data_IF_410949857705
#
_entry.id   IF_410949857705
#
_cell.length_a   1.000
_cell.length_b   1.000
_cell.length_c   1.000
_cell.angle_alpha   90.00
_cell.angle_beta   90.00
_cell.angle_gamma   90.00
#
_symmetry.space_group_name_H-M   'P 1'
#
loop_
_entity.id
_entity.type
_entity.pdbx_description
1 polymer ?
#
# COMPACT_ATOMS: atom_id res chain seq x y z
N UNK A 1 -8.76 92.61 43.79
CA UNK A 1 -10.10 92.44 43.11
C UNK A 1 -9.31 92.13 41.51
N UNK A 2 -9.52 90.76 41.29
CA UNK A 2 -9.34 90.61 39.84
C UNK A 2 -10.21 89.10 40.35
N UNK A 3 -11.33 88.57 39.51
CA UNK A 3 -11.71 87.43 39.20
C UNK A 3 -10.73 86.74 37.66
N UNK A 4 -9.99 85.77 37.64
CA UNK A 4 -9.86 85.36 36.33
C UNK A 4 -10.37 83.96 36.15
N UNK A 5 -11.80 84.61 35.24
CA UNK A 5 -12.77 83.73 34.81
C UNK A 5 -11.89 81.93 33.93
N UNK A 6 -11.44 81.19 33.94
CA UNK A 6 -11.43 80.34 32.99
C UNK A 6 -12.82 79.13 32.71
N UNK A 7 -12.59 79.75 31.46
CA UNK A 7 -14.01 79.19 30.22
C UNK A 7 -13.29 77.32 30.21
N UNK A 8 -14.01 76.45 30.69
CA UNK A 8 -13.77 75.27 30.70
C UNK A 8 -14.27 74.62 28.95
N UNK A 9 -13.93 75.00 27.90
CA UNK A 9 -14.32 74.27 26.57
C UNK A 9 -14.23 72.73 26.45
N UNK A 10 -15.40 72.06 27.52
CA UNK A 10 -15.36 70.71 27.51
C UNK A 10 -15.71 70.08 25.87
N UNK A 11 -14.58 69.37 25.14
CA UNK A 11 -14.98 68.82 23.97
C UNK A 11 -15.53 67.92 23.85
N UNK A 12 -17.09 68.00 23.52
CA UNK A 12 -17.77 65.88 23.69
C UNK A 12 -17.23 65.84 22.48
N UNK A 13 -16.07 64.71 22.69
CA UNK A 13 -16.04 63.35 21.31
C UNK A 13 -16.78 62.38 21.33
N UNK A 14 -17.84 63.18 20.49
CA UNK A 14 -18.44 62.07 19.36
C UNK A 14 -17.88 61.14 19.09
N UNK A 15 -17.82 59.81 19.91
CA UNK A 15 -17.49 58.96 19.00
C UNK A 15 -18.11 57.94 18.71
N UNK A 16 -18.25 58.51 17.10
CA UNK A 16 -18.99 57.35 16.60
C UNK A 16 -18.63 56.15 17.07
N UNK A 17 -18.81 55.27 17.74
CA UNK A 17 -18.94 53.86 17.99
C UNK A 17 -20.07 53.10 16.98
N UNK A 18 -19.65 53.10 15.63
CA UNK A 18 -19.83 52.20 14.61
C UNK A 18 -20.07 50.63 15.25
N UNK A 19 -21.31 50.38 15.75
CA UNK A 19 -21.42 48.45 15.93
C UNK A 19 -20.79 48.24 15.63
N UNK A 20 -18.83 47.25 15.74
CA UNK A 20 -18.46 46.64 14.81
C UNK A 20 -19.12 45.34 14.28
N UNK A 21 -19.46 45.57 12.89
CA UNK A 21 -20.13 44.42 12.33
C UNK A 21 -19.39 43.57 12.41
N UNK A 22 -19.41 42.30 13.04
CA UNK A 22 -19.02 41.51 13.68
C UNK A 22 -19.73 40.48 12.28
N UNK A 23 -19.16 41.00 11.09
CA UNK A 23 -18.80 39.78 9.96
C UNK A 23 -18.78 38.27 10.20
N UNK A 24 -19.25 36.84 9.38
CA UNK A 24 -19.34 35.54 9.80
C UNK A 24 -19.25 35.25 8.32
N UNK A 25 -18.54 33.93 8.42
CA UNK A 25 -17.88 33.45 7.03
C UNK A 25 -19.47 32.66 6.41
N UNK A 26 -19.21 32.66 4.76
CA UNK A 26 -19.76 31.33 3.90
C UNK A 26 -18.75 31.40 2.74
N UNK A 27 -19.22 29.66 2.81
CA UNK A 27 -18.29 28.70 1.43
C UNK A 27 -18.73 29.19 0.38
N UNK A 28 -18.22 29.41 0.02
CA UNK A 28 -18.44 29.61 -1.92
C UNK A 28 -18.87 28.62 -2.51
N UNK A 29 -20.13 27.75 -2.41
CA UNK A 29 -20.59 26.98 -2.60
C UNK A 29 -20.76 26.64 -4.46
N UNK A 30 -20.80 28.06 -4.84
CA UNK A 30 -20.83 27.73 -6.26
C UNK A 30 -19.85 27.28 -7.06
N UNK A 31 -18.43 28.03 -6.65
CA UNK A 31 -17.00 27.84 -7.07
C UNK A 31 -16.16 26.54 -6.40
N UNK A 32 -16.97 26.21 -5.01
CA UNK A 32 -16.34 25.02 -4.20
C UNK A 32 -16.38 23.28 -5.18
N UNK A 33 -14.94 22.54 -5.18
CA UNK A 33 -14.56 21.58 -5.83
C UNK A 33 -15.80 20.25 -5.44
N UNK A 34 -16.01 19.39 -6.49
CA UNK A 34 -17.21 18.14 -6.05
C UNK A 34 -16.46 17.24 -6.29
N UNK A 35 -15.78 16.86 -6.87
CA UNK A 35 -15.13 15.55 -7.67
C UNK A 35 -14.79 14.20 -7.02
N UNK A 36 -15.87 13.54 -7.28
CA UNK A 36 -15.71 12.05 -6.79
C UNK A 36 -14.23 11.49 -7.00
N UNK A 37 -13.34 10.93 -6.37
CA UNK A 37 -12.28 10.21 -6.75
C UNK A 37 -12.09 8.83 -6.40
N UNK A 38 -11.77 7.87 -6.89
CA UNK A 38 -11.50 6.46 -5.96
C UNK A 38 -10.21 6.51 -5.04
N UNK A 39 -10.01 5.60 -4.73
CA UNK A 39 -8.85 5.33 -3.96
C UNK A 39 -7.98 4.99 -4.35
N UNK A 40 -6.44 5.53 -4.72
CA UNK A 40 -5.64 4.80 -5.17
C UNK A 40 -4.55 4.88 -3.74
N UNK A 41 -3.94 3.83 -3.73
CA UNK A 41 -3.24 3.13 -2.29
C UNK A 41 -1.66 3.36 -3.03
N UNK A 42 -1.32 3.06 -4.28
CA UNK A 42 0.04 2.59 -4.16
C UNK A 42 1.29 3.92 -3.95
N UNK A 43 0.72 4.90 -3.32
CA UNK A 43 1.94 5.87 -2.38
C UNK A 43 2.54 5.43 -1.40
N UNK A 44 1.78 4.14 -0.48
CA UNK A 44 2.01 3.48 0.50
C UNK A 44 2.53 1.93 0.52
N UNK A 45 3.34 1.73 1.54
CA UNK A 45 3.00 0.74 1.71
C UNK A 45 2.62 0.19 2.89
N UNK A 46 1.78 -1.54 3.20
CA UNK A 46 1.04 -1.34 4.63
C UNK A 46 2.49 -1.70 5.51
N UNK A 47 1.83 -1.10 6.71
CA UNK A 47 2.93 -1.25 7.83
C UNK A 47 3.34 -2.30 8.40
N UNK A 48 4.60 -2.43 8.79
CA UNK A 48 5.43 -3.40 9.28
C UNK A 48 4.70 -4.07 10.65
N UNK A 49 3.78 -3.25 11.13
CA UNK A 49 3.32 -3.51 12.40
C UNK A 49 2.08 -3.46 12.96
N UNK A 50 1.19 -4.05 13.42
CA UNK A 50 -0.08 -4.07 14.01
C UNK A 50 -0.48 -2.97 14.66
N UNK A 51 -1.18 -2.15 14.67
CA UNK A 51 -1.76 -0.49 14.94
C UNK A 51 -1.05 0.40 13.97
N UNK A 52 -0.10 0.07 13.05
CA UNK A 52 0.94 0.76 12.36
C UNK A 52 -0.12 1.72 11.65
N UNK A 53 0.09 2.81 11.26
CA UNK A 53 -0.64 3.56 10.37
C UNK A 53 0.58 4.12 9.09
N UNK A 54 0.40 4.17 7.97
CA UNK A 54 1.13 4.90 7.25
C UNK A 54 1.04 6.87 7.27
N UNK A 55 1.31 7.46 6.36
CA UNK A 55 1.63 9.24 6.25
C UNK A 55 0.20 9.04 5.73
N UNK A 56 -0.95 10.26 6.47
CA UNK A 56 -2.08 11.15 5.55
C UNK A 56 -1.67 11.30 4.01
N UNK A 57 -2.44 10.79 3.12
CA UNK A 57 -2.08 11.79 1.84
C UNK A 57 -3.60 11.67 1.26
N UNK A 58 -3.36 12.30 0.27
CA UNK A 58 -4.75 12.75 -0.63
C UNK A 58 -4.63 12.57 -2.08
N UNK A 59 -5.41 12.70 -2.89
CA UNK A 59 -5.56 12.00 -4.20
C UNK A 59 -6.38 12.64 -4.92
N UNK A 60 -6.78 13.88 -4.49
CA UNK A 60 -7.36 15.28 -5.17
C UNK A 60 -7.21 16.08 -4.12
N UNK A 61 -7.45 17.41 -4.45
CA UNK A 61 -7.51 18.46 -3.86
C UNK A 61 -9.12 18.81 -4.32
N UNK A 62 -9.56 19.72 -3.33
CA UNK A 62 -11.02 20.74 -3.74
C UNK A 62 -10.69 22.06 -3.60
N UNK A 63 -10.94 22.60 -4.18
CA UNK A 63 -10.87 24.05 -4.13
C UNK A 63 -12.27 24.68 -3.23
N UNK A 64 -11.95 25.31 -2.25
CA UNK A 64 -12.73 25.82 -0.97
C UNK A 64 -12.68 26.97 -0.78
N UNK A 65 -13.34 28.02 -1.55
CA UNK A 65 -13.01 29.28 -0.70
C UNK A 65 -14.65 30.00 -0.09
N UNK A 66 -13.83 31.09 0.90
CA UNK A 66 -13.93 31.71 2.23
C UNK A 66 -14.34 32.95 1.56
N UNK A 67 -15.70 33.60 1.73
CA UNK A 67 -16.39 34.85 1.80
C UNK A 67 -16.86 35.43 2.96
N UNK A 68 -16.17 36.92 2.86
CA UNK A 68 -16.66 37.99 3.63
C UNK A 68 -17.80 38.43 3.31
N UNK A 69 -18.92 37.44 4.87
CA UNK A 69 -20.14 37.57 4.47
C UNK A 69 -20.53 37.58 6.14
N UNK A 70 -22.03 37.52 6.52
CA UNK A 70 -22.33 37.34 7.68
C UNK A 70 -23.01 35.61 8.27
N UNK A 71 -22.31 34.98 9.05
CA UNK A 71 -22.86 33.62 9.61
C UNK A 71 -21.68 32.98 9.73
N UNK A 72 -21.89 31.57 9.43
CA UNK A 72 -20.75 30.22 10.35
C UNK A 72 -20.54 29.33 9.17
N UNK A 73 -19.89 29.23 8.70
CA UNK A 73 -19.40 28.08 7.74
C UNK A 73 -19.17 26.95 8.36
N UNK A 74 -19.37 25.73 7.99
CA UNK A 74 -18.67 24.24 8.39
C UNK A 74 -18.68 23.32 6.97
N UNK A 75 -17.41 22.12 7.36
CA UNK A 75 -17.62 21.39 6.26
C UNK A 75 -17.75 20.32 7.34
N UNK A 76 -18.19 18.90 7.06
CA UNK A 76 -17.90 17.65 7.52
C UNK A 76 -17.86 16.61 6.73
N UNK A 77 -17.13 15.80 7.33
CA UNK A 77 -16.96 14.06 6.46
C UNK A 77 -17.75 13.35 7.34
N UNK A 78 -18.42 12.53 6.48
CA UNK A 78 -19.45 11.53 6.53
C UNK A 78 -18.77 10.17 5.99
N UNK A 79 -18.27 9.08 6.98
CA UNK A 79 -18.11 8.09 6.21
C UNK A 79 -18.60 6.99 6.32
N UNK A 80 -19.29 6.49 5.34
CA UNK A 80 -19.93 5.58 4.93
C UNK A 80 -19.34 4.36 5.17
N UNK A 81 -18.63 3.57 6.40
CA UNK A 81 -18.08 2.04 6.48
C UNK A 81 -18.12 1.81 7.91
N UNK A 82 -18.21 0.76 8.59
CA UNK A 82 -18.01 0.05 9.77
C UNK A 82 -16.87 0.60 10.38
N UNK A 83 -16.61 1.17 11.64
CA UNK A 83 -15.35 1.57 12.48
C UNK A 83 -14.74 0.30 13.32
N UNK A 84 -13.75 0.59 13.15
CA UNK A 84 -13.29 -1.42 13.42
C UNK A 84 -12.11 -0.76 14.52
N UNK A 85 -11.34 0.40 14.64
CA UNK A 85 -11.11 0.78 16.21
C UNK A 85 -10.30 2.16 15.87
N UNK A 86 -8.96 2.57 16.50
CA UNK A 86 -8.33 3.82 16.87
C UNK A 86 -6.87 3.63 16.49
N UNK A 87 -6.65 4.75 15.85
CA UNK A 87 -4.55 4.40 15.18
C UNK A 87 -4.00 4.93 16.06
N UNK A 88 -3.05 4.96 16.32
CA UNK A 88 -2.03 5.62 17.73
C UNK A 88 -2.10 6.81 17.62
N UNK A 89 -2.32 7.18 16.48
CA UNK A 89 -2.47 9.11 16.62
C UNK A 89 -4.13 9.88 17.01
N UNK A 90 -5.13 8.68 17.59
CA UNK A 90 -6.59 8.72 17.58
C UNK A 90 -7.24 8.78 16.91
N UNK A 91 -6.61 8.49 15.47
CA UNK A 91 -7.63 8.64 14.19
C UNK A 91 -9.01 6.98 14.26
N UNK A 92 -10.34 7.58 13.52
CA UNK A 92 -10.76 6.33 14.01
C UNK A 92 -10.58 5.59 12.56
N UNK A 93 -10.54 4.56 12.18
CA UNK A 93 -10.34 3.14 11.54
C UNK A 93 -11.58 2.79 10.92
N UNK A 94 -11.48 2.72 9.91
CA UNK A 94 -12.60 1.81 9.35
C UNK A 94 -12.45 1.04 8.28
N UNK A 95 -13.19 -0.16 8.26
CA UNK A 95 -13.17 -1.66 7.52
C UNK A 95 -12.57 -1.29 6.07
N UNK A 96 -11.84 -2.49 5.45
CA UNK A 96 -12.12 -2.03 4.65
C UNK A 96 -12.70 -3.76 3.67
N UNK A 97 -12.51 -4.22 2.68
CA UNK A 97 -12.84 -5.54 2.34
C UNK A 97 -11.59 -6.60 2.60
N UNK A 98 -10.41 -6.16 3.18
CA UNK A 98 -9.70 -6.87 3.44
C UNK A 98 -9.37 -6.95 5.29
N UNK A 99 -9.65 -7.81 5.77
CA UNK A 99 -10.11 -7.76 7.35
C UNK A 99 -8.66 -7.57 8.10
N UNK A 100 -7.21 -7.44 7.45
CA UNK A 100 -6.41 -7.03 7.99
C UNK A 100 -5.58 -5.85 7.62
N UNK A 101 -6.22 -4.85 7.01
CA UNK A 101 -6.22 -3.45 6.60
C UNK A 101 -7.29 -2.50 7.12
N UNK A 102 -7.48 -1.74 7.60
CA UNK A 102 -8.67 -0.85 7.52
C UNK A 102 -8.02 0.71 7.05
N UNK A 103 -8.88 1.37 7.02
CA UNK A 103 -8.51 2.91 5.80
C UNK A 103 -8.62 4.24 7.32
N UNK A 104 -8.13 5.06 7.74
CA UNK A 104 -8.16 6.01 8.59
C UNK A 104 -8.17 7.12 7.67
N UNK A 105 -9.43 8.02 8.18
CA UNK A 105 -9.21 9.48 7.78
C UNK A 105 -9.13 10.77 8.11
N UNK A 106 -8.39 12.10 7.67
CA UNK A 106 -7.75 13.02 7.80
C UNK A 106 -8.72 14.53 7.17
N UNK A 107 -9.58 14.94 7.31
CA UNK A 107 -10.18 15.97 7.23
C UNK A 107 -9.13 17.25 7.59
N UNK A 108 -8.62 18.09 6.15
CA UNK A 108 -7.93 19.20 6.23
C UNK A 108 -8.47 20.64 5.42
N UNK A 109 -7.90 21.52 6.12
CA UNK A 109 -8.22 22.58 5.36
C UNK A 109 -6.45 23.33 5.46
N UNK A 110 -6.11 23.45 3.89
CA UNK A 110 -5.00 24.76 3.70
C UNK A 110 -4.88 26.01 2.66
N UNK A 111 -4.30 27.20 2.80
CA UNK A 111 -4.53 28.20 2.12
C UNK A 111 -3.06 28.23 1.45
N UNK A 112 -2.63 29.22 0.64
CA UNK A 112 -1.58 29.31 -0.15
C UNK A 112 -0.04 30.06 1.17
N UNK A 113 -0.99 30.95 2.14
CA UNK A 113 -0.07 31.28 3.00
C UNK A 113 -0.42 31.27 4.59
N UNK A 114 -1.36 30.50 4.82
CA UNK A 114 -1.42 29.53 6.33
C UNK A 114 -0.59 28.17 6.44
N UNK A 115 0.42 28.18 7.20
CA UNK A 115 1.15 26.98 7.29
C UNK A 115 1.15 26.25 8.70
N UNK A 116 -0.27 26.11 9.57
CA UNK A 116 -0.86 25.37 10.36
C UNK A 116 -2.06 25.33 10.11
N UNK A 117 -2.56 23.70 9.56
CA UNK A 117 -3.75 23.75 8.66
C UNK A 117 -4.45 22.98 9.89
N UNK A 118 -5.64 23.04 9.97
CA UNK A 118 -7.05 22.92 10.53
C UNK A 118 -7.74 21.40 10.52
N UNK A 119 -6.89 20.37 11.03
CA UNK A 119 -6.73 18.77 10.99
C UNK A 119 -7.89 18.54 12.10
N UNK A 120 -8.28 17.17 11.07
CA UNK A 120 -9.44 16.79 12.35
C UNK A 120 -9.45 15.57 11.84
N UNK A 121 -9.03 14.40 12.22
CA UNK A 121 -8.53 12.97 12.03
C UNK A 121 -9.63 12.22 13.09
N UNK A 122 -10.51 12.46 13.62
CA UNK A 122 -11.54 11.72 14.16
C UNK A 122 -12.54 11.81 14.37
N UNK A 123 -13.66 11.40 14.11
CA UNK A 123 -14.67 10.80 14.03
C UNK A 123 -16.12 11.47 15.08
N UNK A 124 -16.80 12.73 15.02
CA UNK A 124 -17.53 12.83 13.70
C UNK A 124 -16.29 14.15 13.13
N UNK A 125 -15.90 14.09 12.34
CA UNK A 125 -15.01 15.06 11.58
C UNK A 125 -15.88 15.95 11.04
N UNK A 126 -15.37 17.43 11.55
CA UNK A 126 -15.57 18.81 11.57
C UNK A 126 -14.93 19.51 11.38
N UNK A 127 -15.13 20.68 10.87
CA UNK A 127 -14.37 22.06 10.95
C UNK A 127 -15.49 23.22 10.68
N UNK A 128 -15.38 24.30 11.26
CA UNK A 128 -16.15 25.21 11.59
C UNK A 128 -15.38 26.86 11.20
N UNK A 129 -15.65 27.29 10.06
CA UNK A 129 -14.87 28.69 9.48
C UNK A 129 -15.55 29.77 10.49
N UNK A 130 -14.82 30.72 11.62
CA UNK A 130 -15.31 31.33 12.54
C UNK A 130 -14.96 32.61 11.89
N UNK A 131 -15.86 33.86 12.03
CA UNK A 131 -15.50 35.06 11.93
C UNK A 131 -13.87 35.97 11.63
N UNK A 132 -14.12 36.34 10.01
CA UNK A 132 -13.03 37.66 9.75
C UNK A 132 -11.56 36.25 9.00
N UNK A 133 -12.34 35.19 8.59
CA UNK A 133 -11.02 34.70 7.66
C UNK A 133 -12.16 34.13 6.24
N UNK A 134 -10.93 35.12 5.59
CA UNK A 134 -11.84 35.28 4.22
C UNK A 134 -10.62 34.50 3.33
N UNK A 135 -10.84 33.38 2.74
CA UNK A 135 -9.55 33.01 2.01
C UNK A 135 -9.97 32.01 1.00
N UNK A 136 -9.31 32.08 -0.67
CA UNK A 136 -8.96 31.34 -1.20
C UNK A 136 -8.15 29.69 -0.73
N UNK A 137 -8.43 28.59 -0.20
CA UNK A 137 -8.23 27.41 -0.04
C UNK A 137 -8.38 26.35 -0.71
N UNK A 138 -7.88 25.19 -0.28
CA UNK A 138 -8.31 23.61 -0.45
C UNK A 138 -8.40 22.91 1.09
N UNK A 139 -10.11 22.19 0.78
CA UNK A 139 -9.87 21.06 1.52
C UNK A 139 -9.00 19.94 0.82
N UNK A 140 -8.76 19.14 1.97
CA UNK A 140 -8.28 18.15 1.73
C UNK A 140 -9.04 17.26 2.70
N UNK A 141 -9.24 15.71 2.04
CA UNK A 141 -10.15 14.78 2.35
C UNK A 141 -8.80 13.11 2.35
N UNK A 142 -7.94 13.37 3.02
CA UNK A 142 -6.44 12.47 3.71
C UNK A 142 -7.26 11.29 3.94
N UNK A 143 -5.97 10.06 3.64
CA UNK A 143 -6.52 8.77 4.04
C UNK A 143 -5.68 7.85 4.55
N UNK A 144 -5.51 7.20 5.16
CA UNK A 144 -3.86 6.23 5.56
C UNK A 144 -4.34 4.73 5.47
N UNK A 145 -3.32 3.73 5.37
CA UNK A 145 -3.55 2.42 5.40
C UNK A 145 -2.78 1.90 7.11
N UNK A 146 -3.92 1.96 7.54
CA UNK A 146 -4.07 0.94 8.71
C UNK A 146 -3.57 -0.53 8.87
N UNK A 147 -2.76 -0.78 9.35
CA UNK A 147 -2.27 -2.37 9.72
C UNK A 147 -3.34 -2.82 11.07
N UNK A 148 -4.26 -3.82 10.82
CA UNK A 148 -5.34 -4.45 11.69
C UNK A 148 -4.79 -5.84 12.41
N UNK A 149 -4.26 -6.45 12.11
CA UNK A 149 -3.96 -8.26 12.21
C UNK A 149 -2.10 -8.80 12.17
N UNK A 150 -1.81 -9.27 12.95
CA UNK A 150 -0.62 -10.11 12.33
C UNK A 150 -0.39 -10.92 11.63
N UNK A 151 -1.30 -11.38 11.13
CA UNK A 151 -0.91 -12.18 9.74
C UNK A 151 -2.32 -11.42 8.71
N UNK A 152 -1.97 -10.46 7.67
CA UNK A 152 -2.77 -9.65 6.77
C UNK A 152 -3.28 -11.20 5.98
N UNK A 153 -4.85 -11.41 5.67
CA UNK A 153 -5.00 -12.61 4.82
C UNK A 153 -4.71 -12.35 3.47
N UNK A 154 -5.10 -13.17 3.05
CA UNK A 154 -4.79 -13.16 0.97
C UNK A 154 -6.26 -11.92 0.84
N UNK A 155 -6.32 -11.89 -0.80
CA UNK A 155 -7.21 -10.96 -1.37
C UNK A 155 -6.69 -9.58 -0.85
N UNK A 156 -7.09 -9.02 -2.52
CA UNK A 156 -6.53 -7.68 -2.65
C UNK A 156 -7.59 -6.45 -1.71
N UNK A 157 -7.24 -5.10 -1.88
CA UNK A 157 -7.95 -4.39 -1.08
C UNK A 157 -8.93 -3.25 -2.80
N UNK A 158 -10.16 -4.06 -2.49
CA UNK A 158 -10.54 -3.86 -3.76
C UNK A 158 -12.12 -2.37 -3.49
N UNK A 159 -12.41 -2.99 -2.03
CA UNK A 159 -13.47 -1.44 -1.54
C UNK A 159 -12.67 -0.97 0.05
N UNK A 160 -13.04 0.10 0.29
CA UNK A 160 -12.74 0.84 1.36
C UNK A 160 -14.18 1.83 1.67
N UNK A 161 -14.64 2.49 2.57
CA UNK A 161 -15.72 2.99 2.78
C UNK A 161 -15.86 4.47 1.95
N UNK A 162 -17.01 4.88 1.50
CA UNK A 162 -17.55 5.77 1.06
C UNK A 162 -17.52 7.15 1.95
N UNK A 163 -16.99 8.23 1.44
CA UNK A 163 -16.67 9.25 1.97
C UNK A 163 -17.84 10.21 1.40
N UNK A 164 -18.45 11.36 2.05
CA UNK A 164 -19.35 11.91 1.77
C UNK A 164 -18.80 13.13 2.80
N UNK A 165 -18.49 14.45 1.98
CA UNK A 165 -18.19 15.64 2.07
C UNK A 165 -19.23 16.67 2.24
N UNK A 166 -19.88 17.39 3.26
CA UNK A 166 -20.97 18.27 3.08
C UNK A 166 -20.12 19.45 3.43
N UNK A 167 -20.59 20.60 2.72
CA UNK A 167 -21.17 22.03 3.02
C UNK A 167 -21.85 22.67 3.60
N UNK A 168 -22.04 23.55 5.03
CA UNK A 168 -23.16 24.01 5.29
C UNK A 168 -22.60 25.65 5.25
N UNK A 169 -24.01 26.41 5.41
CA UNK A 169 -23.71 27.50 5.68
C UNK A 169 -25.00 28.17 6.50
N UNK A 170 -24.67 29.17 7.77
CA UNK A 170 -25.92 29.19 8.63
C UNK A 170 -26.08 30.64 8.82
N UNK A 171 -26.72 31.20 8.89
CA UNK A 171 -28.09 30.98 8.26
C UNK A 171 -28.06 30.31 6.69
N UNK A 172 -28.66 29.35 6.41
CA UNK A 172 -29.12 28.87 5.04
C UNK A 172 -29.06 29.85 4.40
N UNK A 173 -28.09 30.37 2.94
CA UNK A 173 -28.52 31.33 1.90
C UNK A 173 -28.61 30.51 0.63
N UNK A 174 -29.25 31.02 -0.23
CA UNK A 174 -30.11 30.75 -1.48
C UNK A 174 -29.17 30.40 -2.46
N UNK A 175 -27.74 31.63 -2.63
CA UNK A 175 -27.31 32.14 -3.60
C UNK A 175 -25.61 31.54 -3.28
N UNK A 176 -25.26 31.09 -1.50
CA UNK A 176 -24.86 29.59 -1.34
C UNK A 176 -25.13 28.45 -0.72
N UNK A 177 -26.31 27.91 -0.98
CA UNK A 177 -27.01 26.86 -0.28
C UNK A 177 -25.81 25.53 0.50
N UNK A 178 -26.29 25.12 0.69
CA UNK A 178 -25.80 23.76 1.46
C UNK A 178 -25.32 22.60 0.34
N UNK A 179 -24.33 21.86 0.26
CA UNK A 179 -24.00 20.93 -0.66
C UNK A 179 -23.45 19.69 -0.03
N UNK A 180 -23.77 18.43 -0.68
CA UNK A 180 -23.48 16.87 -0.39
C UNK A 180 -23.06 16.23 -0.84
N UNK A 181 -21.74 15.83 -1.28
CA UNK A 181 -21.26 14.84 -2.22
C UNK A 181 -20.34 14.11 -2.01
N UNK A 182 -20.11 13.19 -2.87
CA UNK A 182 -19.45 11.90 -2.59
C UNK A 182 -17.91 12.41 -3.01
N UNK A 183 -16.70 12.49 -1.56
CA UNK A 183 -15.73 12.88 -2.25
C UNK A 183 -14.89 11.34 -2.37
N UNK A 184 -15.00 10.63 -1.87
CA UNK A 184 -14.23 9.19 -2.04
C UNK A 184 -15.49 8.41 -2.61
N UNK A 185 -15.54 7.23 -4.06
CA UNK A 185 -16.68 6.79 -3.93
C UNK A 185 -16.65 4.85 -3.54
N UNK A 186 -15.67 4.75 -2.61
CA UNK A 186 -15.51 3.50 -1.85
C UNK A 186 -14.51 2.29 -2.90
N UNK A 187 -14.47 3.17 -4.05
CA UNK A 187 -13.19 1.87 -5.52
C UNK A 187 -12.24 2.28 -5.12
N UNK A 188 -11.30 0.75 -4.82
CA UNK A 188 -9.88 1.02 -5.03
C UNK A 188 -9.13 0.60 -5.96
N UNK A 189 -8.45 1.58 -6.86
CA UNK A 189 -8.56 1.46 -8.18
C UNK A 189 -6.60 0.91 -8.38
N UNK A 190 -5.65 1.22 -7.11
CA UNK A 190 -4.44 0.99 -7.45
C UNK A 190 -3.99 0.27 -5.78
N UNK A 191 -3.24 -0.67 -5.73
CA UNK A 191 -2.95 -1.36 -4.82
C UNK A 191 -1.56 -0.72 -3.78
N UNK A 192 -1.60 -1.09 -2.74
CA UNK A 192 -0.33 -0.72 -2.12
C UNK A 192 1.15 -1.22 -2.51
N UNK A 193 2.00 -0.88 -2.20
CA UNK A 193 3.50 -1.03 -2.82
C UNK A 193 3.90 -2.28 -2.00
N UNK A 194 3.91 -3.32 -2.88
CA UNK A 194 4.72 -4.42 -2.23
C UNK A 194 6.25 -4.44 -1.85
N UNK A 195 6.21 -4.67 -0.33
CA UNK A 195 6.88 -5.30 0.05
C UNK A 195 7.68 -6.69 0.08
N UNK A 196 8.68 -7.49 -0.88
CA UNK A 196 8.81 -8.69 -1.41
C UNK A 196 9.42 -9.45 -0.25
N UNK A 197 9.12 -11.05 -0.48
CA UNK A 197 9.44 -11.85 0.53
C UNK A 197 11.18 -11.64 0.32
N UNK A 198 11.99 -11.71 1.66
CA UNK A 198 13.07 -12.38 1.77
C UNK A 198 13.64 -13.78 1.47
N UNK A 199 14.45 -14.36 0.70
CA UNK A 199 14.16 -15.11 -0.29
C UNK A 199 15.91 -16.13 0.49
N UNK A 200 15.46 -17.00 1.78
CA UNK A 200 17.08 -17.86 1.72
C UNK A 200 16.94 -19.26 1.65
N UNK A 201 17.47 -19.04 0.46
CA UNK A 201 18.18 -20.71 -0.38
C UNK A 201 19.40 -20.84 -0.66
N UNK A 202 19.94 -22.47 -0.53
CA UNK A 202 21.37 -22.27 -0.33
C UNK A 202 21.68 -21.92 -1.77
N UNK A 203 23.23 -21.02 -1.25
CA UNK A 203 24.05 -20.99 -2.63
C UNK A 203 24.73 -22.02 -3.93
N UNK A 204 24.58 -23.56 -3.24
CA UNK A 204 25.11 -24.11 -3.87
C UNK A 204 24.82 -25.59 -2.94
N UNK A 205 24.47 -26.79 -3.94
CA UNK A 205 24.29 -27.52 -3.72
C UNK A 205 25.06 -28.87 -4.25
N UNK A 206 26.33 -29.92 -3.52
CA UNK A 206 27.03 -30.26 -4.40
C UNK A 206 26.59 -31.98 -4.25
N UNK A 207 26.60 -32.38 -5.83
CA UNK A 207 26.47 -33.91 -5.88
C UNK A 207 27.51 -34.77 -6.17
N UNK A 208 27.41 -35.86 -5.26
CA UNK A 208 28.26 -37.18 -5.30
C UNK A 208 29.35 -37.34 -6.53
N UNK A 209 30.43 -37.31 -6.39
CA UNK A 209 31.00 -37.88 -7.60
C UNK A 209 30.74 -38.71 -8.16
N UNK A 210 30.28 -38.99 -9.71
CA UNK A 210 30.19 -40.30 -10.19
C UNK A 210 31.72 -41.06 -11.32
N UNK A 211 31.51 -42.03 -10.92
CA UNK A 211 32.83 -41.97 -11.73
C UNK A 211 32.08 -43.11 -13.18
N UNK A 212 33.50 -43.51 -14.09
CA UNK A 212 32.72 -43.74 -15.42
C UNK A 212 32.18 -45.35 -15.60
N UNK A 213 32.95 -45.90 -14.89
CA UNK A 213 32.39 -47.24 -14.71
C UNK A 213 31.49 -47.79 -13.90
N UNK A 214 30.52 -46.77 -13.61
CA UNK A 214 29.27 -46.91 -12.74
C UNK A 214 28.40 -46.40 -12.81
N UNK A 215 28.60 -45.85 -14.29
CA UNK A 215 27.65 -44.45 -14.83
C UNK A 215 26.06 -45.53 -15.42
N UNK A 216 25.16 -45.23 -15.26
CA UNK A 216 23.84 -45.60 -15.66
C UNK A 216 23.08 -44.69 -16.90
N UNK A 217 21.89 -45.08 -17.70
CA UNK A 217 20.90 -43.70 -17.98
C UNK A 217 20.28 -43.59 -16.91
N UNK A 218 19.47 -42.33 -17.00
CA UNK A 218 19.09 -41.52 -16.15
C UNK A 218 19.87 -40.77 -14.91
N UNK A 219 18.70 -40.87 -13.97
CA UNK A 219 19.29 -40.31 -12.69
C UNK A 219 19.92 -40.68 -11.62
N UNK A 220 20.97 -40.39 -11.24
CA UNK A 220 21.91 -40.41 -10.28
C UNK A 220 22.67 -39.75 -9.52
N UNK A 221 22.98 -40.67 -8.06
CA UNK A 221 23.61 -39.18 -7.60
C UNK A 221 22.77 -38.55 -6.79
N UNK A 222 21.00 -38.68 -6.57
CA UNK A 222 20.13 -38.01 -6.12
C UNK A 222 20.74 -37.59 -4.98
N UNK A 223 20.20 -36.47 -4.81
CA UNK A 223 20.65 -35.49 -3.17
C UNK A 223 19.79 -34.17 -2.93
N UNK A 224 19.36 -34.31 -2.06
CA UNK A 224 18.37 -33.45 -1.23
C UNK A 224 19.06 -32.44 -1.15
N UNK A 225 18.09 -31.09 -1.58
CA UNK A 225 18.59 -29.31 -1.88
C UNK A 225 18.04 -28.98 -0.06
N UNK A 226 18.75 -28.17 0.65
CA UNK A 226 18.72 -27.65 1.86
C UNK A 226 17.16 -27.07 1.73
N UNK A 227 16.34 -26.35 2.56
CA UNK A 227 14.93 -25.75 2.39
C UNK A 227 15.17 -24.47 2.36
N UNK A 228 14.35 -24.67 1.24
CA UNK A 228 14.62 -22.53 0.53
C UNK A 228 13.07 -21.61 1.46
N UNK A 229 13.72 -21.46 2.24
CA UNK A 229 12.82 -20.22 3.29
C UNK A 229 12.45 -19.10 2.69
N UNK A 230 10.67 -18.41 3.21
CA UNK A 230 10.59 -17.03 2.22
C UNK A 230 9.96 -16.50 3.72
N UNK A 231 10.46 -15.42 3.95
CA UNK A 231 10.50 -14.36 5.04
C UNK A 231 9.84 -13.06 5.03
N UNK A 232 8.66 -12.83 5.63
CA UNK A 232 7.98 -11.60 5.60
C UNK A 232 7.64 -11.45 4.32
N UNK A 233 6.32 -12.48 3.60
CA UNK A 233 6.00 -12.70 2.74
C UNK A 233 4.59 -11.10 2.42
N UNK A 234 4.43 -10.78 1.71
CA UNK A 234 3.37 -9.78 1.69
C UNK A 234 1.65 -10.15 2.11
N UNK A 235 0.86 -9.68 2.93
CA UNK A 235 -1.00 -10.22 2.62
C UNK A 235 -1.15 -9.36 1.53
N UNK A 236 -2.57 -8.86 1.42
CA UNK A 236 -3.76 -8.25 0.57
C UNK A 236 -3.30 -8.58 -0.80
N UNK A 237 -2.60 -10.06 -1.16
CA UNK A 237 -3.05 -10.78 -2.63
C UNK A 237 -3.23 -12.26 -2.62
N UNK A 238 -3.75 -12.20 -3.55
CA UNK A 238 -4.84 -13.38 -4.13
C UNK A 238 -3.62 -14.62 -3.52
N UNK A 239 -2.37 -14.39 -4.06
CA UNK A 239 -1.19 -15.23 -3.60
C UNK A 239 -0.27 -15.13 -4.03
N UNK A 240 0.76 -16.14 -3.39
CA UNK A 240 2.27 -15.86 -3.82
C UNK A 240 2.97 -17.22 -4.92
N UNK A 241 3.45 -17.12 -6.06
CA UNK A 241 3.94 -18.49 -6.63
C UNK A 241 5.64 -18.01 -6.96
N UNK A 242 6.07 -19.53 -7.24
CA UNK A 242 7.42 -19.44 -7.34
C UNK A 242 7.63 -20.36 -8.83
N UNK A 243 8.92 -19.60 -9.07
CA UNK A 243 9.46 -20.44 -10.62
C UNK A 243 10.91 -21.01 -10.72
N UNK A 244 11.44 -22.61 -10.61
CA UNK A 244 12.75 -22.42 -11.06
C UNK A 244 13.19 -22.28 -12.24
N UNK A 245 13.91 -21.32 -12.48
CA UNK A 245 14.57 -20.55 -14.19
C UNK A 245 15.72 -21.43 -14.07
N UNK A 246 15.82 -22.33 -14.96
CA UNK A 246 17.44 -22.73 -15.12
C UNK A 246 17.76 -21.80 -16.20
N UNK A 247 18.91 -21.14 -15.45
CA UNK A 247 20.40 -19.86 -16.38
C UNK A 247 21.08 -20.54 -17.36
N UNK A 248 21.47 -22.10 -17.53
CA UNK A 248 22.27 -22.43 -18.69
C UNK A 248 20.86 -22.76 -19.74
N UNK A 249 19.96 -22.52 -19.70
CA UNK A 249 18.47 -23.44 -20.54
C UNK A 249 18.30 -25.38 -19.72
N UNK A 250 16.89 -25.29 -20.11
CA UNK A 250 16.97 -26.83 -19.96
C UNK A 250 17.40 -27.69 -21.09
N UNK A 251 17.27 -28.93 -21.09
CA UNK A 251 18.20 -29.97 -21.82
C UNK A 251 16.69 -30.73 -22.15
N UNK A 252 16.23 -30.86 -21.18
CA UNK A 252 14.47 -31.77 -21.19
C UNK A 252 13.92 -31.54 -19.97
N UNK A 253 12.99 -30.10 -20.66
CA UNK A 253 12.08 -29.02 -19.59
C UNK A 253 10.98 -30.03 -18.81
N UNK A 254 10.33 -31.03 -19.55
CA UNK A 254 9.13 -32.01 -19.13
C UNK A 254 9.33 -32.70 -18.31
N UNK A 255 11.33 -32.76 -18.17
CA UNK A 255 11.73 -34.12 -16.98
C UNK A 255 12.28 -33.47 -16.27
N UNK A 256 12.06 -31.91 -16.05
CA UNK A 256 13.08 -31.18 -15.21
C UNK A 256 14.61 -31.62 -15.20
N UNK A 257 15.20 -31.55 -16.56
CA UNK A 257 16.62 -31.54 -17.13
C UNK A 257 17.32 -30.31 -17.19
N UNK A 258 17.83 -29.59 -16.90
CA UNK A 258 18.76 -28.59 -16.83
C UNK A 258 20.26 -29.12 -17.78
N UNK A 259 20.57 -27.82 -18.33
CA UNK A 259 21.49 -28.20 -19.16
C UNK A 259 22.37 -27.69 -18.18
N UNK A 260 23.57 -27.83 -18.77
CA UNK A 260 25.22 -27.61 -17.15
C UNK A 260 26.39 -26.97 -18.40
N UNK A 261 26.96 -25.90 -17.97
CA UNK A 261 28.30 -25.48 -18.50
C UNK A 261 29.02 -26.17 -19.53
N UNK A 262 28.93 -25.79 -20.87
CA UNK A 262 30.02 -26.62 -21.81
C UNK A 262 31.03 -25.79 -21.64
N UNK A 263 32.67 -26.62 -22.39
CA UNK A 263 34.03 -25.87 -22.46
C UNK A 263 34.98 -26.47 -22.15
N UNK A 264 36.13 -26.51 -21.93
CA UNK A 264 37.03 -27.08 -21.28
C UNK A 264 37.01 -27.14 -20.48
N UNK A 265 37.48 -28.62 -19.42
CA UNK A 265 37.26 -29.40 -18.11
C UNK A 265 35.92 -29.45 -17.66
N UNK A 266 34.66 -29.46 -18.17
CA UNK A 266 33.16 -29.97 -18.10
C UNK A 266 32.94 -31.03 -18.97
N UNK A 267 32.17 -31.97 -18.20
CA UNK A 267 31.66 -33.20 -18.79
C UNK A 267 30.82 -32.68 -20.06
N UNK A 268 31.34 -33.54 -21.29
CA UNK A 268 29.96 -33.58 -22.23
C UNK A 268 28.92 -34.55 -22.02
N UNK A 269 27.38 -34.41 -22.69
CA UNK A 269 26.64 -35.09 -21.84
C UNK A 269 26.32 -35.66 -20.61
N UNK A 270 26.54 -34.58 -20.06
CA UNK A 270 26.25 -34.61 -18.31
C UNK A 270 24.98 -34.00 -17.84
N UNK A 271 24.33 -33.97 -17.50
CA UNK A 271 23.06 -32.89 -17.02
C UNK A 271 23.11 -32.75 -15.73
N UNK A 272 22.17 -32.10 -15.17
CA UNK A 272 21.12 -31.88 -14.17
C UNK A 272 19.92 -32.21 -14.03
N UNK A 273 19.01 -33.03 -13.27
CA UNK A 273 18.11 -33.28 -13.30
C UNK A 273 16.97 -32.89 -11.57
N UNK A 274 16.18 -31.66 -11.80
CA UNK A 274 15.38 -31.55 -10.57
C UNK A 274 14.00 -32.23 -10.49
N UNK A 275 14.38 -32.82 -9.55
CA UNK A 275 13.05 -33.72 -9.35
C UNK A 275 11.98 -33.38 -7.80
N UNK A 276 10.89 -33.61 -7.59
CA UNK A 276 10.06 -33.66 -6.18
C UNK A 276 10.62 -34.06 -5.59
N UNK A 277 10.25 -34.37 -4.36
CA UNK A 277 10.81 -34.91 -2.77
C UNK A 277 9.73 -36.65 -3.18
N UNK A 278 9.09 -36.66 -4.44
CA UNK A 278 9.07 -38.22 -4.34
C UNK A 278 9.58 -39.09 -5.61
N UNK A 279 10.56 -38.08 -6.25
CA UNK A 279 11.88 -38.41 -7.23
C UNK A 279 10.99 -38.36 -8.81
N UNK A 280 9.89 -37.72 -8.95
CA UNK A 280 9.60 -37.34 -10.25
C UNK A 280 9.61 -36.00 -10.64
N UNK A 281 9.79 -35.77 -12.35
CA UNK A 281 9.96 -34.55 -12.49
C UNK A 281 9.48 -33.27 -12.17
N UNK A 282 10.61 -32.26 -11.60
CA UNK A 282 9.93 -30.70 -11.07
C UNK A 282 9.67 -29.96 -12.32
N UNK A 283 8.87 -29.72 -12.37
CA UNK A 283 7.94 -28.14 -13.36
C UNK A 283 9.60 -27.25 -13.22
N UNK A 284 10.09 -27.01 -14.47
CA UNK A 284 10.92 -25.81 -15.02
C UNK A 284 10.21 -24.78 -15.57
N UNK A 285 10.87 -23.24 -15.54
CA UNK A 285 9.72 -22.54 -15.90
C UNK A 285 8.21 -22.12 -15.96
N UNK A 286 7.91 -23.07 -14.83
CA UNK A 286 6.42 -22.64 -14.91
C UNK A 286 6.19 -22.15 -13.54
N UNK A 287 4.73 -21.68 -13.48
CA UNK A 287 4.49 -20.35 -12.21
C UNK A 287 4.19 -22.16 -10.93
N UNK A 288 4.30 -21.95 -9.97
CA UNK A 288 3.53 -22.69 -8.74
C UNK A 288 3.51 -22.25 -7.71
N UNK A 289 2.23 -22.38 -7.69
CA UNK A 289 1.55 -22.05 -6.72
C UNK A 289 2.15 -22.42 -5.41
N UNK A 290 2.06 -21.42 -4.21
CA UNK A 290 2.42 -21.30 -2.74
C UNK A 290 1.03 -22.09 -2.04
N UNK A 291 1.19 -23.64 -1.87
CA UNK A 291 -0.26 -23.83 -1.37
C UNK A 291 -0.76 -23.50 -0.08
N UNK A 292 -0.19 -23.45 0.70
CA UNK A 292 -0.23 -22.94 2.23
C UNK A 292 -0.44 -21.73 2.24
N UNK A 293 0.19 -20.53 1.27
CA UNK A 293 -0.30 -19.51 0.84
C UNK A 293 -1.34 -18.66 1.89
N UNK A 294 -1.60 -18.23 2.81
CA UNK A 294 -2.75 -17.38 3.62
C UNK A 294 -2.20 -16.63 4.25
N UNK A 295 -1.88 -15.58 3.54
CA UNK A 295 -1.69 -14.08 3.77
C UNK A 295 -0.31 -13.69 4.57
N UNK A 296 0.06 -12.82 4.52
CA UNK A 296 1.90 -12.29 5.34
C UNK A 296 2.03 -13.21 6.31
N UNK A 297 3.25 -13.38 5.84
CA UNK A 297 4.24 -14.65 6.84
C UNK A 297 5.01 -15.32 6.44
N UNK A 298 6.10 -15.48 6.64
CA UNK A 298 6.91 -17.02 6.61
C UNK A 298 6.15 -18.54 5.77
N UNK A 299 7.16 -18.64 5.11
CA UNK A 299 6.71 -19.48 4.11
C UNK A 299 7.91 -20.71 3.64
N UNK A 300 7.78 -21.74 3.09
CA UNK A 300 8.83 -22.35 2.93
C UNK A 300 8.12 -23.50 1.04
N UNK A 301 9.43 -23.17 0.20
CA UNK A 301 9.25 -23.71 -0.72
C UNK A 301 9.35 -25.45 -0.88
N UNK A 302 8.40 -25.93 -1.21
CA UNK A 302 8.37 -27.68 -0.89
C UNK A 302 9.90 -28.03 -1.43
N UNK A 303 10.11 -29.28 -0.55
CA UNK A 303 11.32 -30.33 -1.14
C UNK A 303 11.52 -30.34 -2.50
N UNK A 304 12.48 -30.49 -2.82
CA UNK A 304 12.60 -31.01 -4.02
C UNK A 304 14.44 -31.68 -4.00
N UNK A 305 14.95 -32.46 -4.92
CA UNK A 305 15.80 -33.40 -5.49
C UNK A 305 16.73 -32.51 -6.20
N UNK A 306 17.92 -32.85 -6.53
CA UNK A 306 18.85 -32.85 -7.59
C UNK A 306 19.87 -33.68 -7.92
N UNK A 307 19.78 -34.32 -8.71
CA UNK A 307 20.55 -35.44 -9.77
C UNK A 307 20.70 -34.95 -10.62
N UNK A 308 22.76 -35.91 -10.46
CA UNK A 308 22.85 -35.98 -12.81
C UNK A 308 21.63 -36.74 -13.76
N UNK A 309 22.08 -36.14 -14.70
CA UNK A 309 21.05 -37.14 -15.30
C UNK A 309 21.89 -37.36 -16.73
N UNK A 310 22.08 -38.58 -17.23
CA UNK A 310 22.56 -39.15 -18.36
C UNK A 310 21.65 -39.29 -19.29
N UNK A 311 21.79 -39.14 -20.96
CA UNK A 311 20.62 -39.89 -21.88
C UNK A 311 21.10 -41.17 -22.05
N UNK A 312 22.52 -41.52 -22.67
CA UNK A 312 23.09 -42.28 -22.79
C UNK A 312 24.61 -42.23 -22.37
N UNK A 313 25.35 -43.42 -21.28
CA UNK A 313 26.51 -43.69 -20.72
C UNK A 313 27.79 -43.85 -21.76
N UNK A 314 27.62 -43.98 -22.80
CA UNK A 314 28.57 -44.10 -23.99
C UNK A 314 28.91 -43.32 -25.15
N UNK A 315 28.05 -41.96 -24.39
CA UNK A 315 28.49 -40.98 -25.18
C UNK A 315 28.91 -39.82 -23.92
N UNK A 316 28.66 -40.06 -22.71
CA UNK A 316 29.51 -38.92 -21.76
C UNK A 316 31.22 -38.82 -21.60
N UNK A 317 31.61 -37.92 -21.49
CA UNK A 317 32.89 -37.63 -20.76
C UNK A 317 33.16 -37.21 -19.60
N UNK A 318 34.57 -37.34 -19.30
CA UNK A 318 34.67 -37.29 -18.06
C UNK A 318 35.10 -35.54 -17.69
N UNK A 319 34.78 -34.99 -16.57
CA UNK A 319 35.18 -33.59 -16.28
C UNK A 319 33.85 -32.69 -15.33
N UNK A 320 34.27 -31.61 -14.78
CA UNK A 320 32.96 -31.30 -14.17
C UNK A 320 31.85 -30.78 -14.45
N UNK A 321 30.76 -30.69 -13.52
CA UNK A 321 29.33 -30.35 -13.79
C UNK A 321 28.82 -28.91 -13.11
N UNK A 322 28.40 -27.90 -13.59
CA UNK A 322 27.86 -27.28 -13.08
C UNK A 322 26.54 -26.98 -14.00
N UNK A 323 25.57 -26.63 -12.88
CA UNK A 323 24.28 -26.21 -13.35
C UNK A 323 23.99 -25.11 -12.38
N UNK A 324 22.66 -23.98 -12.59
CA UNK A 324 22.18 -22.77 -11.92
C UNK A 324 20.67 -23.01 -12.29
N UNK A 325 20.20 -22.78 -10.68
CA UNK A 325 18.46 -22.06 -10.97
C UNK A 325 18.43 -20.88 -10.33
N UNK A 326 17.44 -20.31 -10.76
CA UNK A 326 17.06 -18.90 -10.13
C UNK A 326 15.76 -19.08 -9.77
N UNK A 327 15.64 -19.10 -8.30
CA UNK A 327 14.27 -18.76 -7.93
C UNK A 327 13.35 -17.40 -8.00
N UNK A 328 12.57 -17.42 -8.47
CA UNK A 328 11.78 -16.23 -9.37
C UNK A 328 10.49 -16.24 -8.09
N UNK A 329 9.88 -15.48 -7.90
CA UNK A 329 8.60 -15.15 -6.99
C UNK A 329 7.81 -14.04 -7.58
N UNK A 330 6.57 -14.91 -7.95
CA UNK A 330 5.34 -13.54 -8.77
C UNK A 330 4.35 -13.88 -7.33
N UNK A 331 3.83 -12.68 -7.26
CA UNK A 331 2.64 -11.48 -6.49
C UNK A 331 1.82 -11.28 -6.88
N UNK A 332 0.47 -12.67 -6.93
CA UNK A 332 -0.91 -12.40 -7.92
C UNK A 332 -2.30 -11.97 -7.12
#
# INVERSE_FOLDING_TARGET
MNKTSIIACTLATILYTTPGISFAIAIDTKDAGRNTYNYDLSSWSIPTNVGGIAWFDDHGLYKLNTLDETGTARVTLTINGTPVGTASDGSTIYATNNPGIGIAYNLNYSTPTITTPQNDNVAPYEFVFNNGYYATGYLHVKYAIVRLTDQIPPGQITTAPVVTVNYFNEPARTDYPDISFTALSGTVTKQPVITACSINAPTEVKLPTLYGNNLSNGAQGVTDVPTITLTNCPGARNGISYNLSPVYSTHQASNGVLQTVTGEGYAKNVYIQVQNDDGTAHILNGNIPLSDYIGSGNYTIPKFKVAYYIDDVNDVTAGNVKSAIEVKLAYN
#
